data_IF_548432776699
#
_entry.id   IF_548432776699
#
_cell.length_a   1.000
_cell.length_b   1.000
_cell.length_c   1.000
_cell.angle_alpha   90.00
_cell.angle_beta   90.00
_cell.angle_gamma   90.00
#
_symmetry.space_group_name_H-M   'P 1'
#
loop_
_entity.id
_entity.type
_entity.pdbx_description
1 polymer ?
#
# COMPACT_ATOMS: atom_id res chain seq x y z
N UNK A 1 49.73 -14.39 51.74
CA UNK A 1 48.95 -15.13 50.87
C UNK A 1 47.62 -14.66 50.05
N UNK A 2 47.22 -14.92 48.95
CA UNK A 2 46.34 -14.92 48.15
C UNK A 2 45.23 -14.43 48.48
N UNK A 3 45.08 -13.55 46.83
CA UNK A 3 44.09 -12.71 46.68
C UNK A 3 42.26 -13.40 46.62
N UNK A 4 41.71 -12.69 46.37
CA UNK A 4 40.33 -12.68 45.54
C UNK A 4 39.28 -13.05 45.63
N UNK A 5 38.75 -11.87 45.74
CA UNK A 5 37.12 -11.81 46.17
C UNK A 5 36.51 -12.36 45.02
N UNK A 6 35.48 -13.75 44.61
CA UNK A 6 34.95 -14.14 43.60
C UNK A 6 33.62 -13.82 43.51
N UNK A 7 33.66 -11.95 42.99
CA UNK A 7 32.25 -11.29 42.75
C UNK A 7 32.37 -11.01 41.22
N UNK A 8 32.03 -12.07 40.70
CA UNK A 8 31.94 -11.39 38.90
C UNK A 8 31.24 -12.81 38.73
N UNK A 9 30.79 -13.79 39.34
CA UNK A 9 30.11 -14.81 38.79
C UNK A 9 28.58 -15.00 38.59
N UNK A 10 27.90 -13.92 39.05
CA UNK A 10 26.71 -14.01 39.21
C UNK A 10 25.45 -13.25 38.39
N UNK A 11 26.16 -12.44 37.74
CA UNK A 11 24.98 -11.09 37.21
C UNK A 11 25.27 -11.07 35.58
N UNK A 12 26.11 -12.33 35.36
CA UNK A 12 25.45 -12.87 33.63
C UNK A 12 24.55 -13.98 33.14
N UNK A 13 23.70 -14.68 34.45
CA UNK A 13 23.15 -15.28 34.43
C UNK A 13 21.77 -15.30 34.16
N UNK A 14 20.82 -13.92 34.46
CA UNK A 14 19.40 -12.97 34.88
C UNK A 14 19.20 -12.54 33.28
N UNK A 15 20.06 -12.28 32.10
CA UNK A 15 19.93 -12.24 30.90
C UNK A 15 19.26 -13.28 30.07
N UNK A 16 19.90 -14.22 30.19
CA UNK A 16 19.54 -15.39 29.34
C UNK A 16 18.07 -15.81 28.74
N UNK A 17 17.57 -16.01 29.96
CA UNK A 17 16.22 -16.79 29.48
C UNK A 17 14.97 -15.96 28.90
N UNK A 18 14.95 -14.32 28.59
CA UNK A 18 14.13 -14.09 27.63
C UNK A 18 14.64 -14.00 26.15
N UNK A 19 15.29 -14.14 25.92
CA UNK A 19 15.41 -14.43 24.37
C UNK A 19 15.49 -15.69 24.18
N UNK A 20 15.59 -16.50 24.78
CA UNK A 20 15.44 -18.19 24.10
C UNK A 20 13.85 -18.21 24.35
N UNK A 21 12.85 -17.67 25.33
CA UNK A 21 11.39 -17.84 25.37
C UNK A 21 10.70 -17.10 24.00
N UNK A 22 11.66 -16.16 23.73
CA UNK A 22 11.54 -15.17 22.32
C UNK A 22 11.22 -16.08 21.41
N UNK A 23 12.88 -16.45 20.88
CA UNK A 23 13.22 -17.49 20.09
C UNK A 23 12.10 -18.85 19.64
N UNK A 24 11.53 -19.30 21.14
CA UNK A 24 11.18 -20.59 21.01
C UNK A 24 9.48 -20.18 20.78
N UNK A 25 8.89 -19.06 21.09
CA UNK A 25 7.67 -18.80 20.59
C UNK A 25 7.06 -18.11 19.17
N UNK A 26 8.35 -18.09 18.32
CA UNK A 26 8.52 -17.52 17.16
C UNK A 26 7.88 -15.52 16.88
N UNK A 27 8.62 -14.96 15.91
CA UNK A 27 7.87 -13.83 15.93
C UNK A 27 6.87 -13.21 15.77
N UNK A 28 6.01 -12.12 16.17
CA UNK A 28 4.56 -12.04 15.57
C UNK A 28 4.55 -12.31 14.26
N UNK A 29 2.93 -12.28 14.03
CA UNK A 29 2.49 -12.59 12.41
C UNK A 29 2.42 -11.12 11.58
N UNK A 30 2.88 -11.39 10.40
CA UNK A 30 3.05 -9.79 9.86
C UNK A 30 1.44 -9.54 9.56
N UNK A 31 0.65 -10.47 9.56
CA UNK A 31 -0.78 -10.25 8.84
C UNK A 31 -1.44 -9.63 10.03
N UNK A 32 -1.37 -10.03 11.27
CA UNK A 32 -1.47 -9.64 13.06
C UNK A 32 -1.27 -8.00 13.31
N UNK A 33 0.54 -8.16 12.61
CA UNK A 33 1.19 -6.76 12.87
C UNK A 33 -0.21 -5.40 12.09
N UNK A 34 -0.09 -5.28 10.62
CA UNK A 34 -0.82 -4.82 10.17
C UNK A 34 -2.46 -4.78 10.74
N UNK A 35 -3.12 -5.73 11.25
CA UNK A 35 -4.52 -5.35 11.54
C UNK A 35 -4.46 -4.17 12.96
N UNK A 36 -3.28 -4.50 13.76
CA UNK A 36 -3.08 -3.67 14.25
C UNK A 36 -2.67 -2.22 14.32
N UNK A 37 -2.06 -1.97 13.17
CA UNK A 37 -1.92 -0.89 12.59
C UNK A 37 -3.04 -0.33 12.53
N UNK A 38 -3.74 -0.81 11.70
CA UNK A 38 -5.05 -0.35 11.25
C UNK A 38 -6.11 0.06 12.47
N UNK A 39 -6.18 -0.77 13.69
CA UNK A 39 -6.51 -0.57 14.92
C UNK A 39 -6.43 0.84 15.58
N UNK A 40 -4.67 0.63 15.73
CA UNK A 40 -4.52 1.81 16.81
C UNK A 40 -4.41 2.63 16.03
N UNK A 41 -4.04 3.31 14.58
CA UNK A 41 -4.78 3.99 13.69
C UNK A 41 -5.36 4.90 13.47
N UNK A 42 -6.67 4.41 13.19
CA UNK A 42 -7.99 5.00 13.68
C UNK A 42 -8.45 5.16 14.99
N UNK A 43 -7.82 4.74 16.03
CA UNK A 43 -8.16 5.23 17.11
C UNK A 43 -7.17 6.32 17.63
N UNK A 44 -6.41 6.30 16.68
CA UNK A 44 -5.20 7.76 17.09
C UNK A 44 -5.43 9.00 16.20
N UNK A 45 -6.20 8.55 14.93
CA UNK A 45 -6.11 9.68 13.84
C UNK A 45 -7.97 9.37 13.55
N UNK A 46 -8.63 10.20 14.45
CA UNK A 46 -10.17 10.13 14.48
C UNK A 46 -10.85 10.56 12.78
N UNK A 47 -11.22 9.97 12.29
CA UNK A 47 -11.92 10.67 10.58
C UNK A 47 -10.97 10.07 9.79
N UNK A 48 -9.69 9.86 9.81
CA UNK A 48 -8.79 9.28 8.79
C UNK A 48 -9.02 7.70 8.05
N UNK A 49 -9.11 8.08 6.91
CA UNK A 49 -9.32 6.73 5.91
C UNK A 49 -8.17 6.50 5.50
N UNK A 50 -7.67 4.53 5.97
CA UNK A 50 -7.07 4.24 5.24
C UNK A 50 -7.06 3.80 3.91
N UNK A 51 -5.95 3.91 2.78
CA UNK A 51 -6.42 3.59 1.80
C UNK A 51 -5.25 2.64 1.39
N UNK A 52 -4.00 2.29 2.15
CA UNK A 52 -3.30 1.16 1.77
C UNK A 52 -2.37 0.67 2.82
N UNK A 53 -2.01 -0.17 3.17
CA UNK A 53 -1.09 -0.39 4.15
C UNK A 53 0.39 -1.45 3.93
N UNK A 54 1.49 -0.90 3.62
CA UNK A 54 2.11 -1.94 3.00
C UNK A 54 3.47 -2.13 3.53
N UNK A 55 4.24 -3.21 3.57
CA UNK A 55 5.71 -3.57 4.31
C UNK A 55 6.53 -2.84 3.71
N UNK A 56 7.16 -2.33 4.82
CA UNK A 56 8.44 -1.12 4.48
C UNK A 56 9.92 -1.32 4.98
N UNK A 57 10.17 -2.95 4.87
CA UNK A 57 11.25 -3.47 5.17
C UNK A 57 10.90 -5.23 6.03
N UNK A 58 11.84 -5.66 6.30
CA UNK A 58 11.72 -6.42 6.89
C UNK A 58 11.82 -6.54 8.49
N UNK A 59 11.08 -7.15 9.62
CA UNK A 59 10.37 -6.90 10.69
C UNK A 59 11.97 -6.95 11.38
N UNK A 60 12.02 -6.27 12.44
CA UNK A 60 13.51 -6.40 13.80
C UNK A 60 13.60 -6.20 14.55
N UNK A 61 14.23 -7.30 15.38
CA UNK A 61 14.28 -7.69 16.58
C UNK A 61 15.47 -6.96 17.48
N UNK A 62 15.11 -6.09 18.32
CA UNK A 62 15.94 -4.91 18.76
C UNK A 62 15.64 -5.12 20.14
N UNK A 63 16.83 -5.44 20.89
CA UNK A 63 17.51 -5.76 22.22
C UNK A 63 17.70 -4.71 22.80
N UNK A 64 17.29 -4.62 24.55
CA UNK A 64 17.53 -3.55 24.88
C UNK A 64 17.32 -2.18 24.71
N UNK A 65 15.96 -2.62 23.87
CA UNK A 65 15.36 -0.83 23.02
C UNK A 65 15.31 0.05 24.55
N UNK A 66 14.54 -0.28 25.65
CA UNK A 66 14.09 0.31 26.78
C UNK A 66 14.30 0.33 28.09
N UNK A 67 14.73 0.70 29.05
CA UNK A 67 14.94 0.44 30.49
C UNK A 67 13.40 -0.64 31.17
N UNK A 68 13.40 -1.82 31.02
CA UNK A 68 12.77 -2.50 31.70
C UNK A 68 11.93 -3.32 30.20
N UNK A 69 12.40 -3.26 28.85
CA UNK A 69 12.00 -3.88 28.21
C UNK A 69 13.05 -5.22 27.43
N UNK A 70 13.25 -5.77 27.67
CA UNK A 70 14.11 -6.71 26.92
C UNK A 70 14.33 -6.86 25.54
N UNK A 71 13.10 -7.30 25.14
CA UNK A 71 13.10 -7.46 23.71
C UNK A 71 12.04 -7.14 22.71
N UNK A 72 12.22 -5.95 22.03
CA UNK A 72 11.15 -5.69 21.41
C UNK A 72 11.16 -5.67 19.90
N UNK A 73 10.33 -6.32 18.95
CA UNK A 73 10.06 -6.67 17.89
C UNK A 73 9.31 -5.84 16.75
N UNK A 74 10.06 -4.94 15.90
CA UNK A 74 8.84 -3.93 15.03
C UNK A 74 8.81 -4.54 13.45
N UNK A 75 7.52 -4.14 13.13
CA UNK A 75 7.18 -4.47 11.91
C UNK A 75 7.24 -3.11 10.94
N UNK A 76 8.01 -2.59 10.31
CA UNK A 76 8.13 -1.33 9.29
C UNK A 76 6.78 -1.53 8.47
N UNK A 77 6.28 -0.66 8.05
CA UNK A 77 4.78 -0.16 7.18
C UNK A 77 5.10 1.16 6.50
N UNK A 78 4.27 0.92 5.63
CA UNK A 78 3.82 2.78 5.13
C UNK A 78 2.14 2.49 5.19
N UNK A 79 2.17 3.36 5.64
CA UNK A 79 0.52 3.63 5.45
C UNK A 79 -0.31 4.63 4.72
N UNK A 80 -0.67 4.55 3.91
CA UNK A 80 -1.31 5.50 2.69
C UNK A 80 -2.64 6.31 3.51
N UNK A 81 -2.76 7.18 3.88
CA UNK A 81 -4.52 7.88 4.76
C UNK A 81 -4.86 8.94 4.09
N UNK A 82 -6.09 8.75 3.58
CA UNK A 82 -6.88 10.09 3.58
C UNK A 82 -7.36 10.65 4.93
N UNK A 83 -7.12 12.07 5.58
CA UNK A 83 -7.01 12.76 6.64
C UNK A 83 -8.23 13.18 6.30
N UNK A 84 -8.66 13.53 7.83
CA UNK A 84 -9.77 14.61 7.90
C UNK A 84 -10.26 15.31 7.12
N UNK A 85 -8.72 16.56 7.02
CA UNK A 85 -8.93 17.65 6.00
C UNK A 85 -9.19 17.19 4.34
N UNK A 86 -9.11 15.99 4.17
CA UNK A 86 -9.15 15.42 2.95
C UNK A 86 -7.37 15.28 2.45
N UNK A 87 -6.52 15.86 2.91
CA UNK A 87 -5.46 15.72 2.52
C UNK A 87 -4.82 14.11 2.55
N UNK A 88 -4.34 13.56 1.56
CA UNK A 88 -3.40 12.29 1.60
C UNK A 88 -2.18 12.22 2.02
N UNK A 89 -1.73 11.37 3.02
CA UNK A 89 -0.53 11.51 3.45
C UNK A 89 0.19 9.87 3.52
N UNK A 90 1.52 9.78 3.19
CA UNK A 90 2.36 8.48 3.14
C UNK A 90 2.97 8.60 4.35
N UNK A 91 2.93 7.93 5.59
CA UNK A 91 3.67 7.66 6.71
C UNK A 91 4.18 6.51 7.02
N UNK A 92 5.23 6.43 7.40
CA UNK A 92 5.94 5.19 7.80
C UNK A 92 5.69 5.15 9.29
N UNK A 93 5.00 4.12 9.26
CA UNK A 93 4.37 3.50 10.91
C UNK A 93 5.23 2.20 11.32
N UNK A 94 5.87 2.11 12.44
CA UNK A 94 6.32 0.77 12.79
C UNK A 94 5.30 -0.09 13.86
N UNK A 95 5.06 -0.62 14.08
CA UNK A 95 4.11 -1.53 14.62
C UNK A 95 4.88 -2.66 15.72
N UNK A 96 5.24 -1.80 17.04
CA UNK A 96 6.00 -2.89 18.02
C UNK A 96 5.47 -3.74 18.90
N UNK A 97 6.03 -4.79 19.41
CA UNK A 97 6.11 -5.94 20.18
C UNK A 97 7.11 -6.15 21.12
N UNK A 98 6.06 -6.04 22.09
CA UNK A 98 7.28 -6.32 23.61
C UNK A 98 7.03 -8.15 24.09
N UNK A 99 8.14 -8.85 24.21
CA UNK A 99 8.10 -10.09 24.56
C UNK A 99 7.72 -10.15 26.14
N UNK A 100 6.49 -10.81 26.76
CA UNK A 100 6.67 -11.20 27.81
C UNK A 100 6.25 -12.66 28.52
N UNK A 101 7.21 -12.97 29.08
CA UNK A 101 7.37 -14.44 29.23
C UNK A 101 6.04 -15.17 29.35
N UNK A 102 5.19 -14.82 30.41
CA UNK A 102 4.27 -15.38 30.70
C UNK A 102 2.90 -15.57 29.38
N UNK A 103 3.29 -13.97 28.88
CA UNK A 103 1.80 -13.86 28.03
C UNK A 103 2.48 -13.75 25.99
N UNK A 104 3.86 -13.95 26.02
CA UNK A 104 4.44 -14.36 24.35
C UNK A 104 4.61 -12.53 24.27
N UNK A 105 4.03 -12.42 22.86
CA UNK A 105 4.71 -11.42 22.51
C UNK A 105 3.36 -10.00 22.49
N UNK A 106 3.57 -9.01 22.88
CA UNK A 106 2.41 -8.20 23.06
C UNK A 106 2.27 -7.10 22.67
N UNK A 107 1.68 -6.53 21.89
CA UNK A 107 1.34 -5.25 20.86
C UNK A 107 1.45 -3.76 22.09
N UNK A 108 2.57 -2.94 21.96
CA UNK A 108 2.62 -2.13 22.75
C UNK A 108 2.35 -0.75 21.80
N UNK A 109 2.64 -0.56 21.04
CA UNK A 109 2.88 0.73 20.28
C UNK A 109 2.63 1.04 19.04
N UNK A 110 2.61 1.96 18.36
CA UNK A 110 2.75 2.74 16.97
C UNK A 110 4.08 3.28 16.97
N UNK A 111 5.33 3.47 16.45
CA UNK A 111 6.30 4.06 16.33
C UNK A 111 5.98 5.04 15.24
N UNK A 112 5.78 6.56 14.93
CA UNK A 112 5.45 7.15 13.89
C UNK A 112 6.98 7.46 12.63
N UNK A 113 7.25 7.35 11.98
CA UNK A 113 8.11 8.06 11.21
C UNK A 113 8.12 8.92 10.24
N UNK A 114 8.72 8.93 9.41
CA UNK A 114 8.62 10.27 8.20
C UNK A 114 7.21 10.08 7.77
N UNK A 115 6.60 11.00 7.57
CA UNK A 115 4.97 11.98 7.20
C UNK A 115 5.06 12.82 5.43
N UNK A 116 4.71 12.11 4.68
CA UNK A 116 4.68 12.39 3.55
C UNK A 116 3.52 12.93 2.85
N UNK A 117 3.35 14.28 2.75
CA UNK A 117 2.10 14.81 2.06
C UNK A 117 2.00 14.57 0.28
N UNK A 118 0.86 13.74 -0.05
CA UNK A 118 0.92 12.83 -1.39
C UNK A 118 -0.24 13.72 -2.30
N UNK A 119 -0.93 14.62 -1.24
CA UNK A 119 -1.93 15.43 -2.24
C UNK A 119 -2.39 16.37 -1.16
N UNK A 120 -3.04 17.76 -1.61
CA UNK A 120 -3.65 18.41 -0.65
C UNK A 120 -5.31 18.06 -0.94
N UNK A 121 -5.85 18.81 0.03
CA UNK A 121 -7.15 18.62 0.41
C UNK A 121 -8.14 19.42 -1.01
N UNK A 122 -8.85 18.56 -1.43
CA UNK A 122 -9.70 18.28 -2.37
C UNK A 122 -8.68 17.99 -3.77
N UNK A 123 -7.38 17.97 -4.18
CA UNK A 123 -6.72 17.38 -5.08
C UNK A 123 -6.43 16.10 -4.53
N UNK A 124 -7.18 15.34 -4.62
CA UNK A 124 -7.37 13.57 -4.43
C UNK A 124 -7.75 13.11 -6.07
N UNK A 125 -6.91 12.10 -5.86
CA UNK A 125 -6.97 11.18 -7.37
C UNK A 125 -8.47 10.35 -7.42
N UNK A 126 -9.21 10.39 -8.82
CA UNK A 126 -10.42 9.41 -8.56
C UNK A 126 -10.02 8.10 -7.87
N UNK A 127 -11.17 7.50 -6.59
CA UNK A 127 -10.48 6.11 -6.43
C UNK A 127 -10.24 5.08 -7.72
N UNK A 128 -9.72 4.13 -7.50
CA UNK A 128 -9.11 3.37 -8.75
C UNK A 128 -10.68 2.68 -9.99
N UNK A 129 -11.73 2.37 -8.48
CA UNK A 129 -12.65 2.10 -8.94
C UNK A 129 -13.27 3.10 -10.09
N UNK A 130 -13.56 4.32 -9.59
CA UNK A 130 -14.10 5.51 -10.13
C UNK A 130 -13.00 5.95 -12.07
N UNK A 131 -11.96 5.84 -11.83
CA UNK A 131 -10.86 6.00 -12.65
C UNK A 131 -11.20 5.00 -13.46
N UNK A 132 -11.44 3.75 -13.44
CA UNK A 132 -11.55 2.44 -14.26
C UNK A 132 -13.05 2.63 -15.05
N UNK A 133 -13.96 3.15 -14.42
CA UNK A 133 -15.12 3.32 -14.99
C UNK A 133 -14.90 4.37 -16.39
N UNK A 134 -14.14 5.25 -15.83
CA UNK A 134 -14.20 6.68 -16.79
C UNK A 134 -13.26 6.72 -17.98
N UNK A 135 -12.42 5.59 -17.73
CA UNK A 135 -11.54 5.23 -18.45
C UNK A 135 -12.31 3.96 -19.64
N UNK A 136 -13.25 3.14 -18.91
CA UNK A 136 -14.20 2.04 -19.87
C UNK A 136 -14.46 3.08 -20.46
N UNK A 137 -15.63 3.96 -20.29
CA UNK A 137 -16.60 4.99 -20.55
C UNK A 137 -16.23 5.61 -21.96
N UNK A 138 -14.69 6.19 -21.44
CA UNK A 138 -13.79 7.10 -22.56
C UNK A 138 -13.31 6.12 -23.64
N UNK A 139 -13.12 4.86 -23.54
CA UNK A 139 -12.49 3.92 -24.52
C UNK A 139 -13.97 3.85 -25.44
N UNK A 140 -14.87 3.25 -24.96
CA UNK A 140 -16.13 2.79 -25.20
C UNK A 140 -16.52 4.14 -26.17
N UNK A 141 -16.71 5.27 -26.10
CA UNK A 141 -17.24 6.77 -26.47
C UNK A 141 -16.15 6.95 -27.78
N UNK A 142 -15.24 6.75 -27.31
CA UNK A 142 -14.22 7.34 -28.78
C UNK A 142 -13.62 6.00 -29.73
N UNK A 143 -13.28 5.18 -28.97
CA UNK A 143 -12.45 4.02 -30.25
C UNK A 143 -12.93 3.02 -30.31
N UNK A 144 -14.10 2.54 -29.25
CA UNK A 144 -14.57 1.16 -29.30
C UNK A 144 -15.96 1.07 -29.41
N UNK A 145 -16.36 1.76 -29.96
CA UNK A 145 -18.46 2.08 -29.69
C UNK A 145 -18.89 1.05 -30.01
N UNK A 146 -19.48 0.19 -29.16
CA UNK A 146 -20.45 -0.56 -29.43
C UNK A 146 -19.77 -2.05 -29.52
N UNK A 147 -18.35 -2.12 -28.68
CA UNK A 147 -17.74 -3.28 -28.30
C UNK A 147 -17.80 -3.48 -26.95
N UNK A 148 -17.29 -4.36 -26.39
CA UNK A 148 -16.89 -4.98 -24.40
C UNK A 148 -15.69 -4.64 -24.16
N UNK A 149 -15.08 -3.80 -23.38
CA UNK A 149 -13.37 -3.97 -23.22
C UNK A 149 -13.47 -5.20 -21.61
N UNK A 150 -12.57 -5.76 -21.78
CA UNK A 150 -12.40 -6.91 -21.24
C UNK A 150 -11.05 -6.50 -19.80
N UNK A 151 -10.81 -7.60 -19.22
CA UNK A 151 -9.62 -7.42 -18.36
C UNK A 151 -8.69 -5.81 -18.44
N UNK A 152 -9.41 -4.87 -17.90
CA UNK A 152 -8.75 -3.29 -17.92
C UNK A 152 -7.94 -2.79 -16.59
N UNK A 153 -7.11 -2.86 -16.80
CA UNK A 153 -5.89 -2.38 -15.68
C UNK A 153 -5.04 -1.61 -15.71
N UNK A 154 -5.23 -0.41 -14.59
CA UNK A 154 -4.08 0.54 -14.58
C UNK A 154 -3.51 0.37 -13.19
N UNK A 155 -2.54 0.84 -13.65
CA UNK A 155 -1.14 1.04 -12.15
C UNK A 155 -1.20 1.96 -11.34
N UNK A 156 -0.50 2.74 -10.37
CA UNK A 156 -0.78 3.65 -9.47
C UNK A 156 -0.78 5.07 -10.47
N UNK A 157 -1.63 6.01 -10.00
CA UNK A 157 -1.79 7.31 -10.34
C UNK A 157 -0.31 7.73 -10.39
N UNK A 158 0.16 8.30 -11.43
CA UNK A 158 1.00 9.87 -11.29
C UNK A 158 0.32 11.27 -11.03
N UNK A 159 0.36 11.94 -9.86
CA UNK A 159 0.41 13.15 -9.93
C UNK A 159 0.88 14.25 -10.87
N UNK A 160 0.19 14.99 -11.04
CA UNK A 160 1.23 16.25 -11.79
C UNK A 160 -0.10 17.35 -12.29
N UNK A 161 0.84 18.74 -12.16
CA UNK A 161 0.20 19.89 -12.51
C UNK A 161 0.65 20.90 -13.41
N UNK A 162 -0.41 21.23 -14.74
CA UNK A 162 0.14 22.03 -15.52
C UNK A 162 -0.57 23.44 -15.13
N UNK A 163 0.35 24.46 -14.72
CA UNK A 163 0.21 25.65 -14.01
C UNK A 163 -0.64 25.47 -13.06
N UNK A 164 -1.89 25.80 -13.32
CA UNK A 164 -3.52 25.93 -12.13
C UNK A 164 -4.24 24.34 -12.06
N UNK A 165 -4.00 23.54 -12.82
CA UNK A 165 -4.67 22.58 -13.32
C UNK A 165 -3.76 20.78 -12.79
N UNK A 166 -4.25 20.38 -11.83
CA UNK A 166 -3.97 19.34 -11.22
C UNK A 166 -4.59 17.76 -12.26
N UNK A 167 -3.34 17.18 -12.64
CA UNK A 167 -4.01 15.87 -12.70
C UNK A 167 -3.09 14.85 -12.52
N UNK A 168 -3.81 13.47 -12.86
CA UNK A 168 -3.35 12.28 -12.27
C UNK A 168 -3.42 11.29 -13.87
N UNK A 169 -1.84 11.11 -14.00
CA UNK A 169 -1.77 10.05 -15.01
C UNK A 169 -1.37 8.71 -14.60
N UNK A 170 -2.25 7.99 -15.36
CA UNK A 170 -2.58 6.40 -15.65
C UNK A 170 -1.95 5.58 -16.94
N UNK A 171 -1.15 4.75 -16.75
CA UNK A 171 -0.60 3.32 -17.39
C UNK A 171 -1.57 2.42 -17.12
N UNK A 172 -1.50 1.69 -18.46
CA UNK A 172 -2.26 0.63 -18.59
C UNK A 172 -2.43 -0.31 -19.77
N UNK A 173 -3.29 -1.42 -18.96
CA UNK A 173 -3.84 -2.47 -20.59
C UNK A 173 -5.22 -2.64 -20.51
N UNK A 174 -5.55 -2.99 -21.68
CA UNK A 174 -7.00 -3.79 -21.64
C UNK A 174 -7.07 -4.76 -22.92
N UNK A 175 -8.40 -5.35 -22.81
CA UNK A 175 -8.83 -6.05 -24.17
C UNK A 175 -9.96 -5.49 -24.42
N UNK A 176 -10.15 -6.40 -25.81
CA UNK A 176 -11.66 -5.76 -26.32
C UNK A 176 -11.95 -7.11 -27.24
N UNK A 177 -13.50 -7.04 -26.62
CA UNK A 177 -13.95 -8.56 -27.57
C UNK A 177 -14.38 -7.65 -28.75
N UNK A 178 -14.76 -8.09 -29.71
CA UNK A 178 -15.25 -7.35 -30.84
C UNK A 178 -15.71 -9.20 -31.70
N UNK A 179 -17.10 -9.33 -31.36
CA UNK A 179 -17.28 -10.67 -32.19
C UNK A 179 -16.58 -11.62 -31.71
N UNK A 180 -16.06 -12.00 -32.77
CA UNK A 180 -14.82 -13.29 -32.87
C UNK A 180 -13.53 -12.77 -32.95
N UNK A 181 -13.24 -11.55 -32.77
CA UNK A 181 -11.93 -11.04 -32.86
C UNK A 181 -11.62 -10.91 -31.37
N UNK A 182 -10.35 -10.98 -30.37
CA UNK A 182 -9.66 -10.28 -29.66
C UNK A 182 -8.94 -9.76 -29.64
N UNK A 183 -8.61 -8.34 -28.94
CA UNK A 183 -7.24 -7.76 -29.00
C UNK A 183 -7.00 -7.22 -27.63
N UNK A 184 -5.57 -7.61 -27.62
CA UNK A 184 -4.71 -7.12 -26.44
C UNK A 184 -4.21 -5.48 -26.48
N UNK A 185 -4.23 -4.82 -26.32
CA UNK A 185 -4.28 -3.05 -25.98
C UNK A 185 -3.01 -2.57 -24.97
N UNK A 186 -1.94 -2.72 -25.35
CA UNK A 186 -0.97 -2.08 -24.10
C UNK A 186 -0.21 -1.07 -24.34
N UNK A 187 0.23 -0.47 -23.27
CA UNK A 187 0.63 1.16 -23.53
C UNK A 187 -0.28 1.80 -23.89
N UNK A 188 -1.68 2.06 -23.13
CA UNK A 188 -2.57 3.03 -22.78
C UNK A 188 -2.04 3.88 -21.74
N UNK A 189 -2.08 5.36 -21.97
CA UNK A 189 -1.95 6.34 -20.98
C UNK A 189 -2.98 7.47 -21.26
N UNK A 190 -3.32 7.76 -20.12
CA UNK A 190 -4.38 8.86 -19.78
C UNK A 190 -4.47 9.35 -18.54
N UNK A 191 -4.91 11.22 -18.75
CA UNK A 191 -4.71 11.65 -17.85
C UNK A 191 -6.28 12.18 -17.39
N UNK A 192 -6.24 11.99 -16.00
CA UNK A 192 -7.50 12.63 -15.51
C UNK A 192 -7.57 13.74 -14.41
N UNK A 193 -8.55 14.62 -15.19
CA UNK A 193 -8.15 15.82 -14.00
C UNK A 193 -9.38 17.08 -14.00
N UNK A 194 -9.64 17.43 -13.03
CA UNK A 194 -10.74 18.25 -12.85
C UNK A 194 -10.61 19.64 -13.31
N UNK A 195 -11.58 20.15 -14.11
CA UNK A 195 -11.52 21.77 -14.57
C UNK A 195 -11.80 22.47 -13.16
N UNK A 196 -11.74 23.48 -13.06
CA UNK A 196 -11.83 24.75 -12.00
C UNK A 196 -13.55 24.89 -12.09
N UNK A 197 -13.87 24.89 -13.24
CA UNK A 197 -15.56 25.58 -13.00
C UNK A 197 -16.44 24.04 -12.81
N UNK A 198 -15.70 23.06 -13.00
CA UNK A 198 -16.39 21.59 -12.74
C UNK A 198 -15.51 20.70 -11.45
N UNK A 199 -15.29 21.34 -10.53
CA UNK A 199 -14.34 20.63 -9.05
C UNK A 199 -15.22 19.21 -8.93
N UNK A 200 -16.35 18.83 -9.41
CA UNK A 200 -16.66 17.18 -9.02
C UNK A 200 -16.80 16.16 -10.33
N UNK A 201 -16.38 17.20 -11.62
CA UNK A 201 -16.45 16.23 -12.61
C UNK A 201 -15.24 15.77 -13.33
N UNK A 202 -14.64 15.10 -13.08
CA UNK A 202 -13.66 14.37 -13.63
C UNK A 202 -13.58 14.32 -15.46
N UNK A 203 -12.44 14.96 -15.77
CA UNK A 203 -12.40 14.67 -17.50
C UNK A 203 -11.13 13.95 -17.53
N UNK A 204 -11.58 13.57 -18.87
CA UNK A 204 -10.36 12.75 -19.72
C UNK A 204 -9.41 13.07 -20.82
N UNK A 205 -8.44 12.89 -20.23
CA UNK A 205 -7.36 13.44 -21.87
C UNK A 205 -6.45 12.18 -22.18
N UNK A 206 -6.77 11.98 -23.16
CA UNK A 206 -5.75 11.04 -24.13
C UNK A 206 -4.66 11.87 -24.15
N UNK A 207 -3.27 10.70 -23.72
CA UNK A 207 -2.05 10.77 -24.34
C UNK A 207 -2.16 9.37 -24.98
N UNK A 208 -2.20 8.70 -24.50
CA UNK A 208 -2.22 7.16 -26.03
C UNK A 208 -3.01 6.43 -25.71
N UNK A 209 -3.94 5.99 -26.43
CA UNK A 209 -5.06 4.53 -26.32
C UNK A 209 -4.93 3.13 -26.64
N UNK A 210 -3.38 3.51 -26.47
CA UNK A 210 -2.88 1.47 -26.72
C UNK A 210 -2.90 1.33 -27.75
N UNK A 211 -1.58 0.44 -28.36
CA UNK A 211 -1.35 -0.13 -29.27
C UNK A 211 -2.20 -1.37 -29.37
N UNK A 212 -3.05 -1.79 -30.18
CA UNK A 212 -3.83 -2.95 -30.31
C UNK A 212 -3.07 -4.16 -30.99
N UNK A 213 -3.00 -5.60 -30.95
CA UNK A 213 -2.69 -6.62 -31.48
C UNK A 213 -3.76 -7.53 -31.47
N UNK A 214 -4.21 -8.22 -32.59
CA UNK A 214 -5.40 -8.99 -32.13
C UNK A 214 -4.43 -10.57 -31.25
N UNK A 215 -5.22 -10.57 -31.04
CA UNK A 215 -4.86 -12.13 -29.77
C UNK A 215 -5.81 -13.32 -30.63
N UNK A 216 -4.01 -14.32 -30.94
CA UNK A 216 -4.28 -15.30 -32.02
C UNK A 216 -4.80 -16.39 -31.58
N UNK A 217 -6.54 -16.31 -31.85
CA UNK A 217 -7.20 -17.28 -31.39
C UNK A 217 -6.49 -18.78 -32.14
N UNK A 218 -6.49 -19.27 -31.03
CA UNK A 218 -6.25 -21.08 -31.54
C UNK A 218 -7.29 -21.17 -32.10
N UNK A 219 -6.82 -21.19 -33.69
CA UNK A 219 -7.54 -22.21 -34.54
C UNK A 219 -7.60 -23.76 -34.66
N UNK A 220 -7.58 -24.21 -33.26
CA UNK A 220 -7.60 -25.60 -33.20
C UNK A 220 -9.20 -26.03 -33.56
N UNK A 221 -10.13 -26.05 -34.87
CA UNK A 221 -11.02 -26.97 -34.85
C UNK A 221 -10.26 -27.65 -35.86
N UNK A 222 -10.53 -28.95 -35.59
CA UNK A 222 -10.85 -29.78 -36.33
C UNK A 222 -12.43 -29.95 -37.48
N UNK A 223 -12.35 -29.65 -38.82
CA UNK A 223 -12.90 -29.44 -39.63
C UNK A 223 -13.68 -30.76 -39.71
N UNK A 224 -15.26 -30.90 -39.83
CA UNK A 224 -16.20 -32.48 -40.00
C UNK A 224 -15.43 -33.16 -41.65
#
# INVERSE_FOLDING_TARGET
MKYVFALAGTALLVLLPAVLGAQLAGPPDEEKAKKDVQIHWLKKNAGDKIQSIESNGEPVLIENAKPNVDILYKFPFLVTAKRKDGSVTRTEVGANYVFVRTKGWLFSELGFGKNIVLSDPGRESPDKEVALKLIEEGLLSERWKGKTIENLKIGEPMAGSDLETHWYRYAGEYEVADYNNRYTCTGMIVRLFKEEASANDWKLDWKEKGICRQSAGNSNEPSP
#
